data_IF_634613470409
#
_entry.id   IF_634613470409
#
_cell.length_a   1.000
_cell.length_b   1.000
_cell.length_c   1.000
_cell.angle_alpha   90.00
_cell.angle_beta   90.00
_cell.angle_gamma   90.00
#
_symmetry.space_group_name_H-M   'P 1'
#
loop_
_entity.id
_entity.type
_entity.pdbx_description
1 polymer ?
#
# COMPACT_ATOMS: atom_id res chain seq x y z
N UNK A 1 3.80 -16.36 32.72
CA UNK A 1 3.43 -17.05 31.59
C UNK A 1 3.93 -15.74 30.49
N UNK A 2 4.85 -16.16 29.73
CA UNK A 2 5.10 -15.11 28.66
C UNK A 2 4.56 -14.24 27.88
N UNK A 3 3.62 -12.96 28.11
CA UNK A 3 2.70 -12.81 27.24
C UNK A 3 2.81 -12.78 25.88
N UNK A 4 2.31 -13.48 25.37
CA UNK A 4 2.50 -13.52 23.92
C UNK A 4 2.27 -12.31 22.87
N UNK A 5 2.67 -12.18 21.74
CA UNK A 5 2.36 -11.42 21.07
C UNK A 5 1.42 -11.42 19.94
N UNK A 6 -0.07 -10.68 19.85
CA UNK A 6 -0.84 -11.11 19.54
C UNK A 6 -1.15 -10.48 18.06
N UNK A 7 -1.55 -11.22 17.29
CA UNK A 7 -1.31 -10.76 15.02
C UNK A 7 -2.20 -11.36 14.84
N UNK A 8 -2.78 -10.39 13.91
CA UNK A 8 -3.54 -10.40 12.79
C UNK A 8 -3.11 -10.55 11.44
N UNK A 9 -3.57 -11.29 10.69
CA UNK A 9 -2.79 -10.98 8.95
C UNK A 9 -4.17 -10.54 8.12
N UNK A 10 -3.63 -9.87 7.26
CA UNK A 10 -4.69 -9.50 5.99
C UNK A 10 -3.93 -9.54 4.82
N UNK A 11 -4.20 -10.58 3.65
CA UNK A 11 -3.66 -10.25 2.38
C UNK A 11 -4.25 -10.92 1.28
N UNK A 12 -4.83 -11.08 0.38
CA UNK A 12 -5.76 -11.54 -0.78
C UNK A 12 -4.96 -12.90 -1.39
N UNK A 13 -3.45 -12.45 -1.65
CA UNK A 13 -2.79 -13.81 -1.94
C UNK A 13 -2.45 -14.65 -0.30
N UNK A 14 -3.16 -16.03 -1.04
CA UNK A 14 -3.52 -16.78 -0.08
C UNK A 14 -1.73 -17.74 0.67
N UNK A 15 -1.31 -17.63 -0.92
CA UNK A 15 0.26 -18.69 -0.53
C UNK A 15 1.05 -17.94 0.27
N UNK A 16 1.04 -16.67 -0.01
CA UNK A 16 1.72 -15.01 0.69
C UNK A 16 0.89 -15.25 2.54
N UNK A 17 -0.21 -15.01 2.74
CA UNK A 17 -0.62 -15.09 3.97
C UNK A 17 -0.88 -16.38 4.67
N UNK A 18 -0.45 -17.93 4.06
CA UNK A 18 0.00 -18.97 4.66
C UNK A 18 1.25 -18.65 4.63
N UNK A 19 2.43 -18.61 3.76
CA UNK A 19 3.79 -18.62 4.09
C UNK A 19 4.00 -17.45 5.42
N UNK A 20 3.09 -16.63 5.87
CA UNK A 20 3.76 -15.50 6.19
C UNK A 20 3.55 -16.08 8.17
N UNK A 21 2.27 -16.87 7.89
CA UNK A 21 1.74 -17.23 9.29
C UNK A 21 2.87 -18.65 9.47
N UNK A 22 3.07 -19.59 8.82
CA UNK A 22 4.17 -20.64 8.85
C UNK A 22 5.10 -20.03 9.26
N UNK A 23 5.83 -18.77 9.02
CA UNK A 23 7.47 -17.97 9.76
C UNK A 23 6.93 -17.64 11.06
N UNK A 24 6.00 -16.89 11.03
CA UNK A 24 5.18 -16.21 12.26
C UNK A 24 4.78 -17.64 13.52
N UNK A 25 4.37 -18.58 12.92
CA UNK A 25 3.88 -19.43 13.93
C UNK A 25 5.62 -20.61 14.36
N UNK A 26 6.43 -20.10 13.80
CA UNK A 26 8.22 -20.59 14.23
C UNK A 26 8.51 -19.80 15.68
N UNK A 27 8.12 -18.49 15.82
CA UNK A 27 8.57 -17.72 17.19
C UNK A 27 7.30 -17.65 18.07
N UNK A 28 7.86 -18.12 19.42
CA UNK A 28 6.95 -18.93 20.27
C UNK A 28 6.78 -17.52 21.55
N UNK A 29 6.80 -16.36 20.93
CA UNK A 29 6.51 -15.18 21.25
C UNK A 29 5.43 -14.48 20.52
N UNK A 30 4.80 -15.24 19.64
CA UNK A 30 3.59 -14.58 18.67
C UNK A 30 2.79 -15.56 18.63
N UNK A 31 1.31 -15.19 18.86
CA UNK A 31 0.15 -15.87 18.31
C UNK A 31 -0.76 -14.96 17.69
N UNK A 32 -0.78 -15.85 16.10
CA UNK A 32 -1.61 -15.40 14.81
C UNK A 32 -2.77 -16.19 15.33
N UNK A 33 -3.79 -15.00 16.27
CA UNK A 33 -5.43 -14.71 16.56
C UNK A 33 -5.79 -15.34 14.57
N UNK A 34 -6.32 -15.38 14.14
CA UNK A 34 -6.57 -14.72 12.21
C UNK A 34 -5.95 -14.64 11.55
N UNK A 35 -6.34 -14.66 10.25
CA UNK A 35 -6.03 -14.09 8.82
C UNK A 35 -7.16 -14.07 8.42
N UNK A 36 -7.40 -12.55 7.87
CA UNK A 36 -8.22 -11.85 6.91
C UNK A 36 -7.79 -12.16 5.59
N UNK A 37 -9.03 -12.46 4.40
CA UNK A 37 -8.58 -12.11 2.55
C UNK A 37 -8.54 -10.78 2.29
N UNK A 38 -9.10 -10.15 2.82
CA UNK A 38 -9.48 -8.29 2.79
C UNK A 38 -9.53 -7.97 3.77
N UNK A 39 -9.89 -6.53 3.79
CA UNK A 39 -10.02 -5.17 4.90
C UNK A 39 -11.47 -5.33 4.98
N UNK A 40 -12.46 -5.54 4.13
CA UNK A 40 -13.97 -5.65 5.03
C UNK A 40 -13.58 -7.34 5.98
N UNK A 41 -13.25 -8.15 5.21
CA UNK A 41 -12.94 -9.85 6.24
C UNK A 41 -12.45 -9.14 7.76
N UNK A 42 -11.38 -8.58 7.46
CA UNK A 42 -10.37 -7.93 8.58
C UNK A 42 -11.31 -7.31 9.62
N UNK A 43 -12.15 -6.24 9.19
CA UNK A 43 -12.83 -5.15 10.30
C UNK A 43 -14.08 -6.15 10.88
N UNK A 44 -14.68 -7.11 10.12
CA UNK A 44 -15.32 -8.24 10.56
C UNK A 44 -15.56 -9.06 11.55
N UNK A 45 -14.23 -9.43 11.65
CA UNK A 45 -13.42 -10.45 12.63
C UNK A 45 -12.89 -9.21 13.55
N UNK A 46 -12.26 -8.34 13.45
CA UNK A 46 -11.98 -7.51 14.76
C UNK A 46 -13.09 -7.38 15.81
N UNK A 47 -14.34 -6.46 14.46
CA UNK A 47 -15.52 -6.37 15.59
C UNK A 47 -16.19 -7.48 16.36
N UNK A 48 -16.17 -8.72 15.82
CA UNK A 48 -16.88 -10.21 16.52
C UNK A 48 -15.88 -10.65 17.31
N UNK A 49 -14.63 -10.15 17.53
CA UNK A 49 -13.49 -11.14 18.53
C UNK A 49 -13.59 -10.36 19.84
N UNK A 50 -13.58 -11.37 20.82
CA UNK A 50 -13.71 -10.86 22.28
C UNK A 50 -12.11 -10.54 22.69
N UNK A 51 -10.79 -11.11 21.86
CA UNK A 51 -9.27 -10.91 22.16
C UNK A 51 -9.36 -9.98 20.65
N UNK A 52 -8.82 -8.78 20.62
CA UNK A 52 -8.13 -8.16 19.66
C UNK A 52 -6.73 -8.26 19.99
N UNK A 53 -5.96 -7.99 18.34
CA UNK A 53 -4.70 -7.99 18.11
C UNK A 53 -3.78 -7.38 18.90
N UNK A 54 -2.50 -7.27 19.24
CA UNK A 54 -1.74 -6.39 19.48
C UNK A 54 -1.09 -5.36 18.11
N UNK A 55 -0.91 -6.33 17.63
CA UNK A 55 -0.05 -5.90 16.08
C UNK A 55 -1.29 -6.58 14.48
N UNK A 56 -1.22 -5.33 13.63
CA UNK A 56 -1.96 -6.48 12.22
C UNK A 56 -0.77 -6.07 11.13
N UNK A 57 -0.80 -7.15 10.45
CA UNK A 57 0.12 -7.08 9.06
C UNK A 57 -0.66 -6.85 8.02
N UNK A 58 -0.39 -5.58 7.25
CA UNK A 58 -1.92 -5.58 6.33
C UNK A 58 -1.02 -5.20 4.94
N UNK A 59 -1.51 -6.10 3.98
CA UNK A 59 -1.59 -5.88 2.57
C UNK A 59 -2.21 -4.40 2.04
N UNK A 60 -1.57 -3.65 1.22
CA UNK A 60 -2.00 -1.83 1.42
C UNK A 60 -3.15 -2.68 -0.22
N UNK A 61 -2.91 -3.85 -1.27
CA UNK A 61 -3.53 -4.07 -2.15
C UNK A 61 -4.59 -5.55 -1.78
N UNK A 62 -5.88 -4.57 -1.54
CA UNK A 62 -7.24 -6.05 -1.25
C UNK A 62 -8.01 -5.88 -2.02
N UNK A 63 -9.32 -6.69 -2.25
CA UNK A 63 -10.28 -6.84 -3.04
C UNK A 63 -11.05 -5.83 -2.15
N UNK A 64 -12.61 -5.29 -2.12
CA UNK A 64 -13.68 -5.07 -1.05
C UNK A 64 -13.01 -3.55 -0.76
N UNK A 65 -12.37 -4.22 0.57
CA UNK A 65 -11.36 -3.28 1.20
C UNK A 65 -10.37 -3.62 1.34
N UNK A 66 -10.05 -2.08 1.05
CA UNK A 66 -8.14 -2.49 0.61
C UNK A 66 -7.10 -1.73 2.04
N UNK A 67 -6.53 -1.91 1.81
CA UNK A 67 -5.80 -2.31 3.08
C UNK A 67 -5.68 -0.61 3.66
N UNK A 68 -5.49 0.30 2.91
CA UNK A 68 -5.51 1.89 3.17
C UNK A 68 -6.91 2.40 3.99
N UNK A 69 -7.59 2.07 3.57
CA UNK A 69 -9.20 2.08 4.07
C UNK A 69 -9.38 1.50 5.58
N UNK A 70 -8.61 0.28 5.42
CA UNK A 70 -8.55 -0.51 6.47
C UNK A 70 -7.99 -0.27 7.87
N UNK A 71 -7.04 0.49 7.18
CA UNK A 71 -5.73 1.13 8.21
C UNK A 71 -6.91 2.34 8.80
N UNK A 72 -7.65 2.96 8.35
CA UNK A 72 -8.40 4.24 8.63
C UNK A 72 -9.46 4.02 9.78
N UNK A 73 -10.29 2.95 9.37
CA UNK A 73 -11.08 2.59 9.89
C UNK A 73 -10.98 1.75 11.21
N UNK A 74 -9.66 0.91 11.51
CA UNK A 74 -9.01 0.36 12.69
C UNK A 74 -8.32 1.75 12.90
N UNK A 75 -7.75 2.49 12.44
CA UNK A 75 -6.99 3.43 13.71
C UNK A 75 -8.48 3.93 14.56
N UNK A 76 -9.07 4.68 13.69
CA UNK A 76 -10.19 4.90 14.49
C UNK A 76 -10.79 3.88 15.52
N UNK A 77 -11.45 3.10 15.15
CA UNK A 77 -12.43 1.96 15.85
C UNK A 77 -11.43 1.68 17.04
N UNK A 78 -10.00 1.28 16.66
CA UNK A 78 -9.58 0.47 17.75
C UNK A 78 -7.68 1.17 17.44
N UNK A 79 -8.06 2.31 18.71
CA UNK A 79 -6.88 3.49 18.15
C UNK A 79 -5.55 2.36 19.09
N UNK A 80 -5.58 1.25 19.57
CA UNK A 80 -4.32 0.38 20.67
C UNK A 80 -3.59 -0.50 19.33
N UNK A 81 -4.38 -1.01 18.51
CA UNK A 81 -3.58 -1.76 17.56
C UNK A 81 -2.70 -1.10 16.86
N UNK A 82 -1.64 -1.65 16.79
CA UNK A 82 -0.33 -1.23 15.95
C UNK A 82 -0.70 -1.85 14.53
N UNK A 83 -0.57 -0.82 13.55
CA UNK A 83 -0.58 -1.41 12.28
C UNK A 83 1.05 -1.35 11.14
N UNK A 84 1.09 -2.44 11.03
CA UNK A 84 2.68 -2.87 10.22
C UNK A 84 1.73 -2.95 8.80
N UNK A 85 2.34 -2.34 7.42
CA UNK A 85 2.00 -1.78 6.21
C UNK A 85 2.65 -3.11 5.39
N UNK A 86 2.32 -3.65 4.71
CA UNK A 86 2.93 -4.81 3.80
C UNK A 86 2.98 -4.06 2.42
N UNK A 87 3.47 -4.51 1.65
CA UNK A 87 3.24 -3.86 0.03
C UNK A 87 4.62 -4.43 -0.99
N UNK A 88 4.20 -4.59 -1.92
CA UNK A 88 4.89 -5.06 -2.85
C UNK A 88 5.37 -3.65 -3.60
N UNK A 89 4.78 -2.79 -3.33
CA UNK A 89 5.59 -1.66 -3.45
C UNK A 89 5.90 -0.62 -2.72
N UNK A 90 7.38 -0.52 -2.78
CA UNK A 90 8.02 0.59 -2.02
C UNK A 90 8.06 2.34 -2.44
N UNK A 91 7.18 3.02 -2.23
CA UNK A 91 7.16 3.96 -2.66
C UNK A 91 7.35 5.24 -1.80
N UNK A 92 8.16 6.18 -1.90
CA UNK A 92 7.92 7.05 -0.65
C UNK A 92 6.25 8.16 -0.97
N UNK A 93 5.45 8.31 -1.44
CA UNK A 93 4.33 8.97 -1.72
C UNK A 93 3.74 7.41 -0.75
N UNK A 94 3.43 6.78 -0.69
CA UNK A 94 2.73 5.63 -0.22
C UNK A 94 3.47 5.61 1.45
N UNK A 95 4.42 5.67 1.48
CA UNK A 95 4.80 5.35 2.83
C UNK A 95 5.10 6.84 3.73
N UNK A 96 4.60 8.01 3.39
CA UNK A 96 4.07 8.67 3.61
C UNK A 96 2.74 8.94 4.17
N UNK A 97 1.91 8.41 3.13
CA UNK A 97 0.25 8.46 3.34
C UNK A 97 0.01 7.55 4.36
N UNK A 98 0.62 6.48 4.44
CA UNK A 98 0.23 5.39 5.37
C UNK A 98 0.80 5.44 6.82
N UNK A 99 1.73 6.33 6.95
CA UNK A 99 2.70 6.75 8.30
C UNK A 99 1.11 7.77 8.51
N UNK A 100 0.72 8.66 7.78
CA UNK A 100 -0.46 9.51 8.03
C UNK A 100 -1.35 9.30 8.21
N UNK A 101 -2.21 8.02 7.92
CA UNK A 101 -3.79 7.95 8.71
C UNK A 101 -3.08 6.60 9.82
N UNK A 102 -1.88 6.74 10.18
CA UNK A 102 -1.79 5.51 11.84
C UNK A 102 -1.12 4.30 11.45
N UNK A 103 -0.43 3.77 10.27
CA UNK A 103 0.56 2.66 10.06
C UNK A 103 1.22 3.16 10.86
N UNK A 104 2.49 2.26 11.89
CA UNK A 104 3.36 2.98 12.53
C UNK A 104 4.62 2.05 12.03
N UNK A 105 4.36 1.06 11.00
CA UNK A 105 5.47 0.36 10.29
C UNK A 105 5.16 0.13 8.74
N UNK A 106 6.09 -0.08 8.34
CA UNK A 106 6.22 -0.42 6.98
C UNK A 106 7.31 -1.62 6.03
N UNK A 107 6.82 -2.51 5.42
CA UNK A 107 7.53 -3.62 4.97
C UNK A 107 7.39 -3.77 3.73
N UNK A 108 8.46 -4.44 3.09
CA UNK A 108 8.18 -4.69 2.02
C UNK A 108 7.73 -6.39 2.13
N UNK A 109 7.05 -7.06 1.04
CA UNK A 109 6.61 -8.33 0.94
C UNK A 109 7.77 -8.94 1.01
N UNK A 110 9.00 -8.40 0.14
CA UNK A 110 9.88 -8.95 -0.05
C UNK A 110 10.60 -9.00 1.09
N UNK A 111 10.52 -8.72 2.20
CA UNK A 111 11.65 -8.24 3.13
C UNK A 111 12.08 -9.63 3.89
N UNK A 112 13.55 -10.06 4.70
CA UNK A 112 13.75 -11.25 4.86
C UNK A 112 12.73 -11.28 6.52
N UNK A 113 12.58 -12.74 6.94
CA UNK A 113 11.52 -13.10 7.76
C UNK A 113 12.20 -12.76 8.36
N UNK A 114 13.86 -12.32 9.46
CA UNK A 114 14.50 -11.87 10.14
C UNK A 114 14.20 -10.23 10.25
N UNK A 115 13.62 -9.91 9.50
CA UNK A 115 13.17 -8.36 9.42
C UNK A 115 12.37 -7.80 9.85
N UNK A 116 11.12 -9.01 9.07
CA UNK A 116 9.80 -8.87 10.09
C UNK A 116 9.44 -9.37 11.56
N UNK A 117 10.10 -10.40 11.88
CA UNK A 117 10.16 -11.04 13.18
C UNK A 117 10.67 -9.90 13.80
N UNK A 118 11.65 -8.89 13.51
CA UNK A 118 12.15 -7.91 14.30
C UNK A 118 11.27 -6.86 14.48
N UNK A 119 10.68 -5.92 12.98
CA UNK A 119 9.88 -5.25 12.96
C UNK A 119 8.53 -5.03 14.04
N UNK A 120 8.06 -6.54 13.85
CA UNK A 120 6.79 -6.89 15.17
C UNK A 120 7.33 -6.40 16.26
N UNK A 121 8.28 -6.87 16.95
CA UNK A 121 8.82 -6.87 18.30
C UNK A 121 8.48 -5.50 18.45
N UNK A 122 9.92 -4.67 17.87
CA UNK A 122 9.65 -3.13 18.01
C UNK A 122 8.70 -2.36 17.84
N UNK A 123 8.09 -2.50 17.03
CA UNK A 123 6.69 -1.95 16.42
C UNK A 123 5.43 -2.38 18.40
N UNK A 124 5.37 -3.69 18.40
CA UNK A 124 4.97 -4.10 19.85
C UNK A 124 5.52 -3.12 21.45
N UNK A 125 6.77 -3.02 21.04
CA UNK A 125 7.80 -2.50 22.25
C UNK A 125 7.28 -1.23 22.49
N UNK A 126 8.18 -0.11 21.09
CA UNK A 126 8.25 1.44 21.01
C UNK A 126 7.50 1.76 20.60
N UNK A 127 6.40 0.94 20.31
CA UNK A 127 5.08 1.67 19.33
C UNK A 127 4.98 2.19 17.51
N UNK A 128 6.62 1.91 17.50
CA UNK A 128 6.44 1.72 15.61
C UNK A 128 8.10 1.59 15.52
N UNK A 129 8.24 1.19 14.08
CA UNK A 129 9.68 1.30 13.86
C UNK A 129 9.55 1.44 11.82
N UNK A 130 10.78 2.12 11.90
CA UNK A 130 11.07 2.76 10.40
C UNK A 130 12.66 2.35 10.19
N UNK A 131 13.10 1.76 9.13
CA UNK A 131 14.23 1.56 8.66
C UNK A 131 14.94 2.98 7.98
N UNK A 132 16.14 3.22 7.73
CA UNK A 132 16.83 4.16 7.74
C UNK A 132 15.92 5.05 6.42
N UNK A 133 15.86 4.18 5.23
CA UNK A 133 15.05 4.45 4.25
C UNK A 133 13.99 5.10 4.17
N UNK A 134 12.74 4.69 4.96
CA UNK A 134 11.68 5.02 5.85
C UNK A 134 11.42 6.25 5.98
N UNK A 135 12.69 6.52 7.20
CA UNK A 135 12.79 7.56 7.71
C UNK A 135 13.56 8.87 6.74
N UNK A 136 13.81 8.33 5.87
CA UNK A 136 14.43 9.35 4.99
C UNK A 136 13.18 10.02 3.96
N UNK A 137 12.45 9.31 3.84
CA UNK A 137 11.30 9.50 3.44
C UNK A 137 10.28 10.40 3.93
N UNK A 138 10.10 10.21 5.19
CA UNK A 138 9.20 10.97 6.22
C UNK A 138 9.91 12.10 6.12
N UNK A 139 11.46 12.40 6.85
CA UNK A 139 12.09 13.64 6.74
C UNK A 139 11.95 14.57 5.14
N UNK A 140 11.97 14.10 4.35
CA UNK A 140 11.76 14.67 3.04
C UNK A 140 10.34 15.04 2.80
N UNK A 141 9.43 14.25 3.39
CA UNK A 141 7.95 15.06 2.91
C UNK A 141 7.27 15.43 4.12
N UNK A 142 8.56 15.99 5.33
CA UNK A 142 8.18 16.87 6.29
C UNK A 142 8.90 18.35 5.72
N UNK A 143 9.94 18.11 4.80
CA UNK A 143 10.37 19.70 4.62
C UNK A 143 9.79 19.82 2.98
N UNK A 144 8.78 19.27 2.60
CA UNK A 144 8.71 19.80 1.42
C UNK A 144 6.84 19.89 1.26
N UNK A 145 6.15 20.49 2.28
CA UNK A 145 4.91 21.07 2.81
C UNK A 145 3.81 20.66 1.37
N UNK A 146 4.54 20.85 0.63
CA UNK A 146 3.28 21.30 -0.59
C UNK A 146 3.18 20.09 -1.22
N UNK A 147 3.60 18.96 -1.52
CA UNK A 147 3.38 17.29 -1.18
C UNK A 147 1.84 16.96 -0.48
N UNK A 148 1.92 17.28 0.20
CA UNK A 148 1.34 17.24 1.69
C UNK A 148 -0.69 17.29 1.64
N UNK A 149 -0.87 17.21 0.38
CA UNK A 149 -2.30 17.57 -0.31
C UNK A 149 -2.61 16.25 -1.07
N UNK A 150 -1.91 14.88 -0.56
CA UNK A 150 -2.69 13.98 -1.21
C UNK A 150 -4.33 13.44 -0.10
N UNK A 151 -5.11 14.24 -0.40
CA UNK A 151 -6.14 13.80 -0.03
C UNK A 151 -6.49 12.19 -0.67
N UNK A 152 -7.17 11.88 0.39
CA UNK A 152 -7.49 10.49 0.55
C UNK A 152 -8.84 9.98 -0.12
N UNK A 153 -8.40 9.69 -1.49
CA UNK A 153 -9.30 9.01 -2.23
C UNK A 153 -8.57 8.00 -3.22
N UNK A 154 -8.54 6.75 -3.01
CA UNK A 154 -7.96 5.54 -3.31
C UNK A 154 -8.62 5.08 -4.96
N UNK A 155 -9.94 5.95 -5.00
CA UNK A 155 -10.25 5.81 -6.61
C UNK A 155 -9.69 6.70 -7.57
N UNK A 156 -9.10 7.20 -7.59
CA UNK A 156 -8.50 8.55 -8.41
C UNK A 156 -7.12 8.75 -8.02
N UNK A 157 -6.55 8.53 -7.37
CA UNK A 157 -5.08 9.61 -6.37
C UNK A 157 -3.66 8.31 -6.10
N UNK A 158 -4.35 7.58 -7.31
CA UNK A 158 -2.76 6.16 -7.05
C UNK A 158 -1.74 6.37 -8.14
N UNK A 159 -2.50 7.43 -9.17
CA UNK A 159 -1.27 8.59 -10.04
C UNK A 159 -1.03 9.84 -9.57
N UNK A 160 0.58 10.24 -10.09
CA UNK A 160 0.74 11.60 -10.00
C UNK A 160 0.33 12.00 -10.97
N UNK A 161 -0.26 13.23 -10.37
CA UNK A 161 -0.37 14.62 -11.72
C UNK A 161 0.00 14.36 -12.97
N UNK A 162 1.32 13.92 -12.98
CA UNK A 162 1.76 14.02 -14.35
C UNK A 162 1.68 12.34 -15.04
N UNK A 163 1.74 11.24 -14.45
CA UNK A 163 1.17 10.21 -14.44
C UNK A 163 -0.44 10.02 -15.16
N UNK A 164 -0.80 10.83 -14.53
CA UNK A 164 -2.23 10.90 -15.29
C UNK A 164 -2.21 11.14 -16.49
N UNK A 165 -1.72 12.96 -16.87
CA UNK A 165 -1.78 13.04 -17.90
C UNK A 165 -0.71 12.36 -19.20
N UNK A 166 0.01 11.82 -18.50
CA UNK A 166 0.75 10.23 -19.51
C UNK A 166 -0.54 9.55 -19.88
N UNK A 167 -1.07 8.61 -18.84
CA UNK A 167 -2.16 8.17 -19.01
C UNK A 167 -2.91 8.20 -19.71
N UNK A 168 -3.86 9.70 -19.98
CA UNK A 168 -4.98 10.21 -20.75
C UNK A 168 -4.31 10.03 -21.94
N UNK A 169 -3.26 10.62 -22.23
CA UNK A 169 -2.90 10.87 -23.71
C UNK A 169 -2.60 9.20 -24.33
N UNK A 170 -1.99 8.70 -23.28
CA UNK A 170 -1.75 6.69 -24.33
C UNK A 170 -3.04 6.43 -24.26
N UNK A 171 -4.14 6.49 -23.39
CA UNK A 171 -5.78 6.10 -23.68
C UNK A 171 -6.22 6.96 -24.95
N UNK A 172 -5.59 8.35 -25.56
CA UNK A 172 -6.27 8.94 -26.68
C UNK A 172 -4.95 8.52 -27.75
N UNK A 173 -4.14 7.14 -26.78
CA UNK A 173 -3.63 6.45 -28.51
C UNK A 173 -2.56 7.32 -28.96
N UNK A 174 -2.06 7.97 -28.28
CA UNK A 174 -0.51 9.03 -28.35
C UNK A 174 1.09 7.94 -28.54
N UNK A 175 1.59 8.44 -28.95
CA UNK A 175 3.14 7.53 -29.35
C UNK A 175 3.85 8.20 -27.96
N UNK A 176 4.89 7.48 -28.06
CA UNK A 176 5.66 8.22 -26.62
C UNK A 176 6.73 9.67 -26.85
N UNK A 177 6.83 9.78 -28.20
CA UNK A 177 6.98 11.44 -28.64
C UNK A 177 6.12 12.33 -28.58
N UNK A 178 4.89 12.02 -29.04
CA UNK A 178 3.94 12.75 -29.15
C UNK A 178 3.48 13.19 -27.81
N UNK A 179 3.38 12.19 -26.75
CA UNK A 179 2.96 12.55 -25.05
C UNK A 179 4.21 13.22 -24.94
N UNK A 180 5.44 13.01 -25.28
CA UNK A 180 7.05 13.92 -25.02
C UNK A 180 6.77 15.59 -25.45
N UNK A 181 6.15 15.55 -26.74
CA UNK A 181 5.77 17.37 -26.90
C UNK A 181 4.83 17.73 -26.54
N UNK A 182 3.50 16.76 -26.40
CA UNK A 182 2.35 17.57 -25.72
C UNK A 182 2.28 17.95 -24.35
N UNK A 183 3.48 17.11 -23.35
CA UNK A 183 4.05 17.42 -22.17
C UNK A 183 5.06 18.16 -21.96
N UNK A 184 5.98 18.46 -22.86
CA UNK A 184 7.53 19.41 -22.83
C UNK A 184 8.02 18.47 -21.47
N UNK A 185 8.71 17.23 -22.48
CA UNK A 185 9.49 16.54 -21.65
C UNK A 185 9.82 15.77 -22.50
N UNK A 186 10.99 14.82 -21.85
CA UNK A 186 11.85 13.47 -22.86
C UNK A 186 10.70 12.47 -23.41
N UNK A 187 11.07 11.95 -24.14
CA UNK A 187 10.92 10.55 -24.54
C UNK A 187 11.52 9.76 -23.58
N UNK A 188 12.32 9.82 -23.04
CA UNK A 188 13.05 8.66 -22.20
C UNK A 188 12.16 9.01 -20.76
N UNK A 189 11.60 9.98 -20.17
CA UNK A 189 10.52 10.96 -19.14
C UNK A 189 9.51 10.46 -19.53
N UNK A 190 8.85 9.75 -20.50
CA UNK A 190 7.40 9.82 -21.27
C UNK A 190 7.90 8.06 -20.38
N UNK A 191 8.98 7.13 -20.81
CA UNK A 191 9.10 6.42 -20.78
C UNK A 191 9.08 5.35 -19.23
N UNK A 192 9.58 6.60 -18.52
CA UNK A 192 9.77 6.08 -17.17
C UNK A 192 8.04 6.38 -16.32
N UNK A 193 7.06 7.27 -16.78
CA UNK A 193 6.20 7.84 -16.55
C UNK A 193 5.31 6.09 -16.96
N UNK A 194 5.55 5.84 -17.82
CA UNK A 194 4.99 4.63 -18.48
C UNK A 194 5.36 3.51 -17.81
N UNK A 195 6.38 2.94 -17.60
CA UNK A 195 7.17 1.87 -16.63
C UNK A 195 6.01 2.14 -15.21
N UNK A 196 6.11 3.42 -14.86
CA UNK A 196 5.74 3.45 -12.95
C UNK A 196 4.16 2.99 -13.32
N UNK A 197 3.24 3.54 -14.53
CA UNK A 197 2.09 2.92 -14.60
C UNK A 197 1.56 1.68 -15.04
N UNK A 198 2.52 1.06 -15.55
CA UNK A 198 2.65 -0.62 -15.55
C UNK A 198 2.27 -0.73 -14.32
N UNK A 199 3.81 -0.86 -13.55
CA UNK A 199 4.11 -1.24 -12.14
C UNK A 199 3.02 -0.55 -11.42
N UNK A 200 2.12 0.13 -11.03
CA UNK A 200 1.30 0.58 -10.21
C UNK A 200 -0.05 -0.07 -10.55
N UNK A 201 -0.12 0.00 -11.94
CA UNK A 201 -1.69 -1.15 -12.32
C UNK A 201 -1.02 -2.59 -12.43
N UNK A 202 -0.13 -3.13 -12.51
CA UNK A 202 -0.09 -4.46 -12.74
C UNK A 202 -0.33 -5.01 -13.85
N UNK A 203 -0.31 -3.93 -15.06
CA UNK A 203 -0.78 -4.49 -16.09
C UNK A 203 0.71 -4.99 -16.86
N UNK A 204 0.51 -5.96 -17.61
CA UNK A 204 1.87 -6.41 -18.21
C UNK A 204 1.94 -5.96 -19.63
N UNK A 205 1.28 -4.94 -20.20
CA UNK A 205 1.28 -4.17 -21.08
C UNK A 205 0.50 -3.34 -21.24
N UNK A 206 0.98 -2.12 -22.18
CA UNK A 206 -0.02 -1.03 -22.59
C UNK A 206 -1.36 -1.25 -22.83
N UNK A 207 -1.68 -2.31 -23.06
CA UNK A 207 -3.55 -2.55 -23.65
C UNK A 207 -3.95 -3.18 -22.37
N UNK A 208 -3.50 -3.52 -20.93
CA UNK A 208 -3.95 -3.91 -20.08
C UNK A 208 -3.77 -2.53 -19.71
N UNK A 209 -3.14 -1.72 -19.41
CA UNK A 209 -3.27 -0.20 -19.15
C UNK A 209 -4.40 0.32 -19.66
N UNK A 210 -4.67 0.39 -20.63
CA UNK A 210 -5.44 1.43 -21.01
C UNK A 210 -6.90 -0.03 -20.49
N UNK A 211 -7.36 -0.72 -20.44
CA UNK A 211 -8.20 -2.04 -19.95
C UNK A 211 -8.53 -1.06 -18.75
N UNK A 212 -7.15 -1.47 -17.68
CA UNK A 212 -7.40 -0.82 -16.12
C UNK A 212 -8.29 0.71 -16.08
N UNK A 213 -7.42 1.24 -16.79
CA UNK A 213 -7.98 3.01 -16.66
C UNK A 213 -9.50 3.30 -16.99
N UNK A 214 -9.83 2.69 -17.67
CA UNK A 214 -11.22 2.54 -18.29
C UNK A 214 -12.01 1.74 -17.45
N UNK A 215 -11.73 0.74 -16.89
CA UNK A 215 -12.58 -0.28 -15.87
C UNK A 215 -12.48 0.13 -14.40
N UNK A 216 -11.03 0.92 -14.04
CA UNK A 216 -11.52 1.69 -12.73
C UNK A 216 -12.06 3.28 -13.16
N UNK A 217 -12.39 4.26 -14.33
CA UNK A 217 -12.67 5.28 -14.56
C UNK A 217 -12.16 6.61 -14.25
N UNK A 218 -10.51 5.88 -14.80
CA UNK A 218 -9.60 6.83 -14.42
C UNK A 218 -9.56 8.33 -15.75
N UNK A 219 -9.97 7.70 -16.30
CA UNK A 219 -10.41 8.28 -17.79
C UNK A 219 -11.50 8.27 -18.52
N UNK A 220 -11.75 9.15 -18.44
CA UNK A 220 -13.14 9.48 -18.96
C UNK A 220 -13.23 9.38 -21.09
N UNK A 221 -13.83 8.70 -21.43
CA UNK A 221 -13.30 8.63 -22.73
C UNK A 221 -14.76 9.22 -23.65
N UNK A 222 -15.69 9.36 -22.68
CA UNK A 222 -16.93 10.35 -23.27
C UNK A 222 -16.50 12.00 -24.07
N UNK A 223 -14.90 12.55 -23.50
CA UNK A 223 -14.83 13.71 -24.29
C UNK A 223 -14.40 13.56 -25.41
N UNK A 224 -14.93 13.53 -26.35
CA UNK A 224 -14.87 13.46 -27.60
C UNK A 224 -13.45 12.74 -28.54
N UNK A 225 -13.80 11.51 -29.42
CA UNK A 225 -12.52 11.35 -30.39
C UNK A 225 -12.29 12.44 -31.14
#
# INVERSE_FOLDING_TARGET
MSNQIKLALADDELLFRQGLRAILAREKEFDVLFDATDGQDLMDQLRASEVLPDVILTDLKMPELNGVEATKLIHKEFPDIKIIALTSYFSKPFIVNMISIGAVAYLAKNSTPKLMVKTIKEVYEKGFYYDTQVLKFIQEGLLNPSEKKLKSNFDTTYFTKREKEVLELICKQHTTNEIAEALFISPRTVEGHRNNLLLKTESKNIAGLVVYAIQHKIVDLDSKF
#
